data_IF_379779733111
#
_entry.id   IF_379779733111
#
_cell.length_a   1.000
_cell.length_b   1.000
_cell.length_c   1.000
_cell.angle_alpha   90.00
_cell.angle_beta   90.00
_cell.angle_gamma   90.00
#
_symmetry.space_group_name_H-M   'P 1'
#
loop_
_entity.id
_entity.type
_entity.pdbx_description
1 polymer ?
#
# COMPACT_ATOMS: atom_id res chain seq x y z
N UNK A 1 -21.48 28.19 9.94
CA UNK A 1 -20.38 28.66 9.28
C UNK A 1 -19.35 27.27 9.04
N UNK A 2 -19.37 27.23 7.59
CA UNK A 2 -18.76 25.97 7.34
C UNK A 2 -17.38 26.40 6.96
N UNK A 3 -16.73 25.77 7.93
CA UNK A 3 -14.68 25.93 7.76
C UNK A 3 -14.62 25.65 5.59
N UNK A 4 -13.74 26.04 5.47
CA UNK A 4 -13.15 25.45 4.20
C UNK A 4 -12.73 23.93 4.17
N UNK A 5 -12.81 23.07 3.75
CA UNK A 5 -12.02 21.84 3.82
C UNK A 5 -10.42 22.51 4.02
N UNK A 6 -9.30 21.44 4.48
CA UNK A 6 -8.38 21.91 5.01
C UNK A 6 -7.64 21.62 3.63
N UNK A 7 -6.51 22.26 3.33
CA UNK A 7 -5.29 22.10 2.18
C UNK A 7 -4.88 20.84 2.37
N UNK A 8 -5.27 19.72 1.40
CA UNK A 8 -4.43 18.58 1.31
C UNK A 8 -2.82 18.27 1.72
N UNK A 9 -2.22 19.19 0.59
CA UNK A 9 -1.37 19.58 0.28
C UNK A 9 -0.21 20.11 2.12
N UNK A 10 -1.02 20.91 2.85
CA UNK A 10 -0.76 20.90 4.19
C UNK A 10 -0.95 20.00 5.40
N UNK A 11 -1.77 19.49 4.94
CA UNK A 11 -1.93 17.82 5.63
C UNK A 11 -1.03 16.93 5.81
N UNK A 12 -0.24 16.81 4.49
CA UNK A 12 0.15 15.93 3.92
C UNK A 12 1.81 16.27 4.49
N UNK A 13 1.75 16.91 4.75
CA UNK A 13 3.11 17.92 5.62
C UNK A 13 3.18 17.76 6.56
N UNK A 14 2.41 18.02 7.05
CA UNK A 14 2.24 17.67 9.04
C UNK A 14 2.15 16.01 8.98
N UNK A 15 1.12 15.81 8.23
CA UNK A 15 1.35 14.27 8.36
C UNK A 15 2.52 13.57 8.32
N UNK A 16 3.47 13.68 7.44
CA UNK A 16 4.91 13.10 7.05
C UNK A 16 5.68 13.63 8.45
N UNK A 17 5.75 14.40 9.06
CA UNK A 17 6.43 14.72 10.21
C UNK A 17 6.09 14.32 11.50
N UNK A 18 4.83 14.19 11.45
CA UNK A 18 4.61 13.51 12.67
C UNK A 18 4.47 11.72 12.74
N UNK A 19 4.27 11.27 11.42
CA UNK A 19 4.89 9.92 11.16
C UNK A 19 6.34 9.55 11.23
N UNK A 20 7.37 10.25 10.83
CA UNK A 20 8.68 10.33 11.47
C UNK A 20 8.81 10.70 12.67
N UNK A 21 8.29 11.69 13.18
CA UNK A 21 8.88 11.60 14.63
C UNK A 21 8.44 10.61 15.41
N UNK A 22 6.92 9.89 15.38
CA UNK A 22 6.81 8.66 15.57
C UNK A 22 7.60 7.62 15.74
N UNK A 23 7.62 7.29 13.81
CA UNK A 23 8.97 6.30 13.51
C UNK A 23 10.05 6.77 14.55
N UNK A 24 10.66 7.86 14.34
CA UNK A 24 12.33 8.39 15.60
C UNK A 24 12.19 7.82 17.19
N UNK A 25 10.66 7.99 17.77
CA UNK A 25 10.58 8.09 18.87
C UNK A 25 10.74 6.41 19.33
N UNK A 26 10.04 5.52 17.89
CA UNK A 26 10.12 3.75 18.43
C UNK A 26 11.45 3.36 17.86
N UNK A 27 12.68 4.02 17.79
CA UNK A 27 13.76 3.71 17.31
C UNK A 27 13.44 3.10 16.01
N UNK A 28 12.75 2.78 14.90
CA UNK A 28 12.86 2.15 13.73
C UNK A 28 13.25 2.89 13.02
N UNK A 29 13.34 3.97 12.87
CA UNK A 29 14.43 5.38 12.05
C UNK A 29 15.31 6.10 12.68
N UNK A 30 16.16 6.50 11.86
CA UNK A 30 16.86 8.19 12.42
C UNK A 30 17.22 9.09 11.79
N UNK A 31 17.45 9.86 12.09
CA UNK A 31 17.95 11.29 11.77
C UNK A 31 18.35 10.89 9.80
N UNK A 32 19.23 10.31 9.82
CA UNK A 32 20.06 10.51 8.31
C UNK A 32 18.94 9.69 7.72
N UNK A 33 18.14 8.81 7.93
CA UNK A 33 17.20 7.83 7.52
C UNK A 33 16.21 9.23 6.82
N UNK A 34 16.14 10.12 7.97
CA UNK A 34 14.42 10.83 7.66
C UNK A 34 14.62 12.46 6.35
N UNK A 35 16.13 12.22 6.82
CA UNK A 35 16.87 13.43 6.24
C UNK A 35 17.02 12.92 4.89
N UNK A 36 17.18 11.47 4.22
CA UNK A 36 17.12 11.14 3.09
C UNK A 36 15.93 10.98 2.20
N UNK A 37 14.26 10.65 3.22
CA UNK A 37 13.35 10.52 2.98
C UNK A 37 12.82 11.70 2.23
N UNK A 38 13.25 12.44 3.43
CA UNK A 38 12.84 13.94 3.08
C UNK A 38 13.24 14.96 1.20
N UNK A 39 13.80 14.27 0.82
CA UNK A 39 14.62 14.57 -0.11
C UNK A 39 13.99 14.11 -1.57
N UNK A 40 13.69 12.94 -1.35
CA UNK A 40 12.20 12.55 -2.37
C UNK A 40 11.51 13.08 -3.57
N UNK A 41 11.55 13.22 -4.74
CA UNK A 41 10.99 14.09 -5.31
C UNK A 41 9.27 13.78 -5.59
N UNK A 42 9.05 12.32 -4.81
CA UNK A 42 7.62 12.06 -4.42
C UNK A 42 7.53 11.63 -3.18
N UNK A 43 7.05 12.68 -2.01
CA UNK A 43 7.36 12.28 -0.76
C UNK A 43 6.65 10.65 -0.25
N UNK A 44 5.71 10.19 -1.05
CA UNK A 44 5.21 8.96 -0.76
C UNK A 44 4.14 9.09 0.39
N UNK A 45 3.87 10.27 0.93
CA UNK A 45 2.59 10.31 1.58
C UNK A 45 1.22 10.94 0.88
N UNK A 46 0.08 10.36 1.41
CA UNK A 46 -0.89 11.01 0.84
C UNK A 46 -1.75 11.43 1.90
N UNK A 47 -2.68 12.31 2.14
CA UNK A 47 -3.68 12.75 2.74
C UNK A 47 -5.10 12.71 2.27
N UNK A 48 -5.69 11.98 2.36
CA UNK A 48 -7.28 11.85 2.08
C UNK A 48 -8.36 12.71 2.39
N UNK A 49 -8.71 13.63 2.16
CA UNK A 49 -9.63 14.70 2.87
C UNK A 49 -11.27 14.72 2.30
N UNK A 50 -11.96 13.57 2.16
CA UNK A 50 -13.01 13.48 1.78
C UNK A 50 -13.84 13.18 2.82
N UNK A 51 -15.11 12.57 2.44
CA UNK A 51 -16.14 12.47 3.47
C UNK A 51 -15.65 11.36 4.19
N UNK A 52 -16.23 11.46 5.59
CA UNK A 52 -15.77 10.54 6.87
C UNK A 52 -16.29 8.84 6.17
N UNK A 53 -16.04 8.02 6.58
CA UNK A 53 -16.53 6.23 6.38
C UNK A 53 -17.07 6.12 7.90
N UNK A 54 -18.64 6.56 7.63
CA UNK A 54 -19.27 6.50 9.09
C UNK A 54 -19.40 4.77 9.38
N UNK A 55 -19.77 4.24 10.74
CA UNK A 55 -19.57 2.79 10.91
C UNK A 55 -20.63 1.97 10.07
N UNK A 56 -21.79 2.91 9.97
CA UNK A 56 -23.27 2.46 9.23
C UNK A 56 -23.30 2.30 7.61
N UNK A 57 -21.99 2.94 7.02
CA UNK A 57 -21.50 3.36 5.77
C UNK A 57 -21.33 1.54 5.17
N UNK A 58 -22.12 0.74 4.80
CA UNK A 58 -21.44 -1.01 4.62
C UNK A 58 -20.36 -0.85 3.76
N UNK A 59 -21.30 -0.36 2.14
CA UNK A 59 -20.51 0.25 0.78
C UNK A 59 -18.68 0.90 0.96
N UNK A 60 -18.60 1.75 1.87
CA UNK A 60 -17.48 2.81 2.22
C UNK A 60 -16.20 1.74 2.73
N UNK A 61 -16.87 1.17 4.18
CA UNK A 61 -16.38 0.03 4.61
C UNK A 61 -15.73 -0.79 3.89
N UNK A 62 -16.56 -1.45 3.66
CA UNK A 62 -16.15 -2.21 2.23
C UNK A 62 -15.20 -2.15 1.18
N UNK A 63 -15.40 -1.12 0.68
CA UNK A 63 -14.56 -0.28 -0.35
C UNK A 63 -12.91 -0.32 0.45
N UNK A 64 -13.29 0.00 1.57
CA UNK A 64 -11.69 0.34 2.16
C UNK A 64 -11.44 -0.61 2.70
N UNK A 65 -12.20 -1.97 3.00
CA UNK A 65 -11.11 -2.80 3.16
C UNK A 65 -10.76 -3.56 1.88
N UNK A 66 -11.18 -3.67 0.71
CA UNK A 66 -11.49 -3.79 -0.28
C UNK A 66 -10.08 -3.37 -0.50
N UNK A 67 -9.41 -2.14 -0.28
CA UNK A 67 -8.15 -1.55 -0.42
C UNK A 67 -7.46 -1.92 0.11
N UNK A 68 -7.49 -1.96 1.03
CA UNK A 68 -6.64 -2.74 2.61
C UNK A 68 -5.89 -4.14 2.14
N UNK A 69 -6.81 -4.94 1.32
CA UNK A 69 -6.73 -6.88 1.13
C UNK A 69 -5.96 -6.67 -0.58
N UNK A 70 -6.33 -5.10 -0.99
CA UNK A 70 -5.77 -5.89 -2.68
C UNK A 70 -4.51 -6.51 -2.82
N UNK A 71 -4.16 -7.31 -3.54
CA UNK A 71 -3.54 -8.00 -4.36
C UNK A 71 -2.45 -6.73 -4.81
N UNK A 72 -1.01 -6.75 -4.41
CA UNK A 72 -0.17 -5.31 -5.01
C UNK A 72 0.23 -5.35 -6.19
N UNK A 73 -0.37 -6.49 -7.11
CA UNK A 73 -0.28 -6.31 -8.87
C UNK A 73 -2.04 -6.94 -9.30
N UNK A 74 -2.01 -6.63 -10.40
CA UNK A 74 -3.08 -7.28 -11.28
C UNK A 74 -2.62 -8.02 -12.49
N UNK A 75 -2.95 -9.46 -12.67
CA UNK A 75 -2.77 -9.90 -13.50
C UNK A 75 -3.16 -9.52 -14.87
N UNK A 76 -4.43 -8.83 -14.94
CA UNK A 76 -4.55 -7.81 -16.08
C UNK A 76 -4.10 -7.77 -17.00
N UNK A 77 -2.46 -6.68 -16.05
CA UNK A 77 -1.80 -5.58 -16.58
C UNK A 77 -0.32 -6.88 -16.84
N UNK A 78 -0.08 -8.13 -17.03
CA UNK A 78 0.30 -8.68 -16.98
C UNK A 78 0.35 -9.42 -18.49
N UNK A 79 1.32 -9.24 -19.43
CA UNK A 79 1.95 -10.13 -20.69
C UNK A 79 3.14 -10.68 -20.62
N UNK A 80 3.18 -12.39 -20.98
CA UNK A 80 4.22 -13.47 -20.25
C UNK A 80 3.97 -13.80 -21.97
N UNK A 81 5.26 -13.63 -22.23
CA UNK A 81 6.35 -13.61 -23.56
C UNK A 81 7.42 -15.14 -23.25
N UNK A 82 6.82 -16.27 -24.46
CA UNK A 82 7.52 -17.59 -23.91
C UNK A 82 9.15 -17.27 -24.77
N UNK A 83 9.83 -18.27 -24.61
CA UNK A 83 11.21 -18.25 -24.81
C UNK A 83 11.21 -18.26 -26.72
N UNK A 84 10.53 -19.13 -26.94
CA UNK A 84 10.23 -18.85 -28.69
C UNK A 84 10.20 -18.01 -29.02
N UNK A 85 8.98 -16.71 -28.25
CA UNK A 85 8.76 -15.37 -29.07
C UNK A 85 9.56 -14.60 -28.51
N UNK A 86 10.54 -14.69 -27.58
CA UNK A 86 11.67 -13.45 -27.10
C UNK A 86 12.94 -13.49 -27.99
N UNK A 87 13.84 -12.60 -28.14
CA UNK A 87 14.33 -11.82 -29.35
C UNK A 87 16.08 -12.99 -28.56
N UNK A 88 16.00 -12.92 -27.03
CA UNK A 88 17.02 -13.27 -26.65
C UNK A 88 17.01 -14.77 -26.34
N UNK A 89 15.86 -15.67 -26.55
CA UNK A 89 15.81 -16.64 -26.02
C UNK A 89 14.89 -16.64 -24.61
N UNK A 90 14.93 -15.83 -23.67
CA UNK A 90 14.66 -15.78 -22.18
C UNK A 90 13.40 -15.36 -22.49
N UNK A 91 12.36 -15.97 -21.62
CA UNK A 91 10.84 -16.03 -21.18
C UNK A 91 10.69 -14.68 -20.77
N UNK A 92 9.90 -13.65 -20.97
CA UNK A 92 10.19 -12.97 -20.67
C UNK A 92 8.45 -12.16 -19.92
N UNK A 93 8.39 -11.25 -19.17
CA UNK A 93 7.05 -10.56 -18.36
C UNK A 93 6.85 -9.19 -18.79
N UNK A 94 5.96 -8.84 -19.57
CA UNK A 94 5.65 -7.77 -19.30
C UNK A 94 4.24 -6.66 -18.16
N UNK A 95 4.62 -5.91 -18.02
CA UNK A 95 4.10 -5.14 -16.80
C UNK A 95 3.71 -4.00 -17.31
N UNK A 96 2.40 -3.69 -17.45
CA UNK A 96 1.86 -2.52 -17.36
C UNK A 96 1.60 -1.55 -16.26
N UNK A 97 1.77 -0.10 -16.15
CA UNK A 97 0.93 0.58 -15.14
C UNK A 97 -0.39 0.92 -15.31
N UNK A 98 -0.97 1.36 -13.93
CA UNK A 98 -2.09 1.06 -14.22
C UNK A 98 -2.80 2.20 -14.93
N UNK A 99 -1.98 3.88 -15.58
CA UNK A 99 -2.25 4.82 -16.40
C UNK A 99 -1.49 3.83 -17.73
N UNK A 100 -1.33 2.95 -17.50
CA UNK A 100 -1.09 2.54 -19.59
C UNK A 100 0.01 3.20 -20.07
N UNK A 101 1.09 4.06 -19.19
CA UNK A 101 1.68 5.21 -19.58
C UNK A 101 3.32 4.58 -20.07
N UNK A 102 3.57 3.09 -18.73
CA UNK A 102 5.06 3.06 -18.85
C UNK A 102 4.41 1.14 -18.61
N UNK A 103 5.58 0.82 -19.31
CA UNK A 103 5.63 -0.75 -19.55
C UNK A 103 6.90 -1.55 -18.92
N UNK A 104 7.18 -2.21 -17.99
CA UNK A 104 8.17 -2.60 -17.30
C UNK A 104 8.53 -3.86 -18.46
N UNK A 105 9.52 -4.57 -18.18
CA UNK A 105 9.88 -5.72 -19.22
C UNK A 105 10.98 -6.16 -17.84
N UNK A 106 10.65 -7.31 -17.41
CA UNK A 106 11.01 -8.60 -16.40
C UNK A 106 11.49 -10.11 -17.29
N UNK A 107 12.43 -10.25 -16.88
CA UNK A 107 12.86 -11.73 -17.18
C UNK A 107 11.88 -12.57 -16.67
N UNK A 108 11.61 -13.61 -16.86
CA UNK A 108 10.03 -14.57 -16.31
C UNK A 108 10.86 -15.33 -14.67
N UNK A 109 11.94 -15.35 -14.71
CA UNK A 109 12.40 -16.01 -13.31
C UNK A 109 12.71 -14.72 -12.59
N UNK A 110 13.24 -13.76 -13.21
CA UNK A 110 13.16 -12.48 -12.12
C UNK A 110 11.81 -11.87 -11.53
N UNK A 111 10.96 -12.06 -12.44
CA UNK A 111 9.68 -11.46 -11.88
C UNK A 111 9.17 -12.31 -11.01
N UNK A 112 9.46 -13.83 -11.37
CA UNK A 112 8.95 -15.00 -10.32
C UNK A 112 9.93 -14.59 -8.60
N UNK A 113 10.69 -14.40 -8.73
CA UNK A 113 11.90 -14.18 -7.25
C UNK A 113 11.21 -12.52 -6.65
N UNK A 114 10.89 -12.00 -7.65
CA UNK A 114 10.05 -10.44 -6.90
C UNK A 114 8.67 -10.98 -6.51
N UNK A 115 8.24 -11.60 -7.46
CA UNK A 115 7.18 -12.00 -6.89
C UNK A 115 6.49 -12.48 -5.68
N UNK A 116 7.49 -13.87 -5.27
CA UNK A 116 7.53 -14.13 -4.52
C UNK A 116 8.63 -13.85 -3.04
N UNK A 117 9.13 -12.92 -3.25
CA UNK A 117 9.02 -11.75 -2.02
C UNK A 117 7.68 -10.84 -1.42
N UNK A 118 6.78 -11.28 -1.93
CA UNK A 118 5.48 -10.69 -1.63
C UNK A 118 4.77 -11.90 -0.59
N UNK A 119 5.14 -12.80 -1.09
CA UNK A 119 4.43 -14.14 -0.64
C UNK A 119 5.15 -14.03 1.05
N UNK A 120 3.78 -13.83 1.94
CA UNK A 120 4.59 -13.99 3.25
C UNK A 120 4.71 -15.13 3.87
N UNK A 121 4.94 -15.43 4.79
CA UNK A 121 6.06 -16.36 5.59
C UNK A 121 4.90 -17.32 5.93
N UNK A 122 4.79 -18.67 5.95
CA UNK A 122 3.79 -19.89 6.44
C UNK A 122 3.13 -18.89 8.03
N UNK A 123 2.07 -18.92 8.19
CA UNK A 123 1.39 -17.82 9.45
C UNK A 123 2.01 -16.67 9.93
N UNK A 124 2.39 -15.83 8.92
CA UNK A 124 2.84 -14.52 8.86
C UNK A 124 1.56 -13.52 8.24
N UNK A 125 0.77 -12.74 9.83
CA UNK A 125 -0.03 -12.38 9.69
C UNK A 125 -0.27 -11.28 8.90
N UNK A 126 -0.57 -11.06 7.38
CA UNK A 126 -0.32 -10.03 6.17
C UNK A 126 -1.45 -8.59 6.96
N UNK A 127 -1.94 -8.80 7.45
CA UNK A 127 -3.16 -8.19 8.35
C UNK A 127 -3.29 -8.11 9.46
N UNK A 128 -2.66 -6.76 9.93
CA UNK A 128 -2.64 -6.37 11.30
C UNK A 128 -4.07 -5.22 11.54
N UNK A 129 -5.15 -5.35 12.48
CA UNK A 129 -6.63 -5.03 12.62
C UNK A 129 -5.95 -4.24 14.00
N UNK A 130 -5.98 -2.94 14.04
CA UNK A 130 -5.93 -2.49 15.43
C UNK A 130 -7.13 -1.65 15.86
N UNK A 131 -7.33 -1.34 17.42
CA UNK A 131 -8.28 -0.39 17.65
C UNK A 131 -9.55 -1.27 17.44
N UNK A 132 -10.57 -0.79 16.93
CA UNK A 132 -12.05 -1.21 17.29
C UNK A 132 -11.93 -2.51 15.66
N UNK A 133 -11.53 -2.78 15.49
CA UNK A 133 -11.51 -4.02 14.07
C UNK A 133 -10.46 -4.72 14.69
N UNK A 134 -9.69 -4.60 15.65
CA UNK A 134 -8.71 -6.13 16.07
C UNK A 134 -9.36 -7.32 16.47
N UNK A 135 -8.66 -8.30 16.41
CA UNK A 135 -9.35 -9.56 16.88
C UNK A 135 -9.83 -9.76 18.24
N UNK A 136 -9.02 -9.06 19.29
CA UNK A 136 -9.27 -8.68 20.88
C UNK A 136 -10.47 -7.91 20.71
N UNK A 137 -10.68 -6.75 19.90
CA UNK A 137 -11.83 -5.62 20.18
C UNK A 137 -12.91 -6.21 19.69
N UNK A 138 -12.85 -7.20 18.26
CA UNK A 138 -14.20 -8.00 18.09
C UNK A 138 -14.22 -9.38 19.06
N UNK A 139 -13.54 -9.75 19.34
CA UNK A 139 -13.82 -11.02 20.42
C UNK A 139 -14.34 -10.10 21.55
N UNK A 140 -13.80 -9.38 22.20
CA UNK A 140 -14.73 -8.71 23.14
C UNK A 140 -16.24 -8.15 22.86
N UNK A 141 -16.11 -8.04 21.99
CA UNK A 141 -17.89 -7.47 21.23
C UNK A 141 -18.66 -8.48 21.19
N UNK A 142 -18.05 -9.60 20.54
CA UNK A 142 -19.18 -10.69 20.53
C UNK A 142 -18.99 -11.45 21.81
N UNK A 143 -18.56 -11.04 23.14
CA UNK A 143 -18.65 -11.53 23.88
C UNK A 143 -19.74 -10.98 25.17
N UNK A 144 -19.78 -9.48 24.42
CA UNK A 144 -20.63 -8.91 25.32
C UNK A 144 -22.35 -8.75 24.88
N UNK A 145 -22.45 -9.46 23.65
CA UNK A 145 -23.60 -9.39 23.01
C UNK A 145 -23.74 -8.40 21.83
#
# INVERSE_FOLDING_TARGET
MIRPPPKTAELEELFRHEVFKMLKAEGKINDTVIENMLNWHHSGFNVYCGNAIWPHNEEGLENLARYIIRASFSQERMTYIPCDESTDGVAKVFYDSKDGKTTKTFDALDWLAQLTTHIPNRGEQMVRYYGFYSNKSRGLRKKAG
#
